data_IF_537334021834
#
_entry.id   IF_537334021834
#
_cell.length_a   1.000
_cell.length_b   1.000
_cell.length_c   1.000
_cell.angle_alpha   90.00
_cell.angle_beta   90.00
_cell.angle_gamma   90.00
#
_symmetry.space_group_name_H-M   'P 1'
#
loop_
_entity.id
_entity.type
_entity.pdbx_description
1 polymer ?
#
# COMPACT_ATOMS: atom_id res chain seq x y z
N UNK A 1 -1.59 -31.71 -34.68
CA UNK A 1 -2.57 -31.21 -34.12
C UNK A 1 -2.00 -30.81 -32.52
N UNK A 2 -0.80 -31.37 -31.74
CA UNK A 2 -0.34 -30.94 -30.78
C UNK A 2 0.72 -29.33 -30.97
N UNK A 3 1.54 -29.56 -31.99
CA UNK A 3 1.94 -28.11 -32.35
C UNK A 3 1.09 -27.15 -31.63
N UNK A 4 -0.08 -26.74 -31.90
CA UNK A 4 -1.05 -25.53 -31.95
C UNK A 4 -1.78 -25.36 -30.56
N UNK A 5 -1.75 -26.81 -30.18
CA UNK A 5 -2.00 -26.33 -28.63
C UNK A 5 -1.27 -26.04 -27.60
N UNK A 6 0.39 -26.59 -28.08
CA UNK A 6 0.97 -25.78 -26.63
C UNK A 6 1.17 -24.13 -27.67
N UNK A 7 0.95 -23.60 -28.29
CA UNK A 7 1.35 -22.29 -28.81
C UNK A 7 0.36 -21.48 -27.85
N UNK A 8 -0.89 -22.50 -28.17
CA UNK A 8 -2.20 -21.59 -27.09
C UNK A 8 -2.26 -22.01 -25.81
N UNK A 9 -1.52 -23.11 -25.59
CA UNK A 9 -1.20 -22.92 -24.05
C UNK A 9 -0.36 -22.31 -23.21
N UNK A 10 0.95 -21.99 -24.20
CA UNK A 10 2.04 -20.83 -24.00
C UNK A 10 1.62 -19.51 -23.91
N UNK A 11 0.65 -19.14 -24.59
CA UNK A 11 0.07 -17.63 -24.55
C UNK A 11 -1.12 -17.08 -23.82
N UNK A 12 -1.90 -18.82 -23.13
CA UNK A 12 -2.69 -18.39 -22.14
C UNK A 12 -1.49 -18.46 -20.23
N UNK A 13 -0.67 -19.26 -20.48
CA UNK A 13 -0.15 -18.67 -19.39
C UNK A 13 0.81 -17.25 -19.61
N UNK A 14 1.24 -16.83 -20.41
CA UNK A 14 1.85 -15.88 -20.67
C UNK A 14 0.60 -14.63 -19.90
N UNK A 15 -0.38 -14.75 -20.53
CA UNK A 15 -1.44 -13.28 -19.97
C UNK A 15 -1.90 -13.65 -18.48
N UNK A 16 -1.62 -14.79 -17.91
CA UNK A 16 -2.00 -14.70 -16.70
C UNK A 16 -1.14 -14.52 -15.47
N UNK A 17 0.38 -14.14 -16.40
CA UNK A 17 1.56 -13.53 -15.47
C UNK A 17 1.34 -12.63 -15.16
N UNK A 18 0.78 -11.76 -16.50
CA UNK A 18 0.49 -9.98 -16.50
C UNK A 18 -0.27 -9.17 -15.13
N UNK A 19 -0.90 -9.89 -14.66
CA UNK A 19 -1.67 -9.02 -13.61
C UNK A 19 -1.75 -9.10 -12.07
N UNK A 20 -0.51 -9.91 -11.82
CA UNK A 20 0.03 -9.66 -10.33
C UNK A 20 0.64 -8.74 -10.22
N UNK A 21 0.02 -7.60 -9.93
CA UNK A 21 1.01 -6.53 -9.46
C UNK A 21 1.04 -6.34 -7.92
N UNK A 22 2.16 -6.29 -7.30
CA UNK A 22 1.90 -6.25 -5.76
C UNK A 22 1.97 -4.67 -5.38
N UNK A 23 0.74 -4.03 -5.23
CA UNK A 23 0.64 -2.75 -4.71
C UNK A 23 2.03 -2.37 -3.78
N UNK A 24 2.59 -1.46 -4.25
CA UNK A 24 3.45 -1.01 -2.77
C UNK A 24 2.93 -0.42 -1.98
N UNK A 25 2.11 -1.47 -0.69
CA UNK A 25 1.54 -0.79 -0.27
C UNK A 25 2.69 -0.14 0.95
N UNK A 26 2.13 1.08 1.48
CA UNK A 26 2.78 2.03 2.55
C UNK A 26 1.97 1.78 4.17
N UNK A 27 3.12 1.13 4.40
CA UNK A 27 2.68 0.95 6.08
C UNK A 27 2.41 2.29 7.04
N UNK A 28 1.66 1.93 7.31
CA UNK A 28 1.16 2.78 8.24
C UNK A 28 1.09 2.74 9.83
N UNK A 29 0.68 4.00 10.93
CA UNK A 29 0.48 3.33 12.26
C UNK A 29 -0.58 4.46 13.02
N UNK A 30 -1.66 3.43 13.39
CA UNK A 30 -2.60 4.46 13.98
C UNK A 30 -2.56 4.01 15.89
N UNK A 31 -2.83 4.95 16.39
CA UNK A 31 -2.91 4.64 17.89
C UNK A 31 -4.94 4.29 18.34
N UNK A 32 -4.68 3.36 19.15
CA UNK A 32 -6.13 2.66 19.22
C UNK A 32 -7.17 3.58 19.40
N UNK A 33 -6.81 5.13 20.08
CA UNK A 33 -7.81 5.85 20.53
C UNK A 33 -7.75 6.90 19.48
N UNK A 34 -6.53 7.04 18.25
CA UNK A 34 -7.14 7.98 17.60
C UNK A 34 -7.88 7.79 16.18
N UNK A 35 -7.97 9.18 15.54
CA UNK A 35 -8.41 8.93 14.68
C UNK A 35 -7.55 9.43 13.02
N UNK A 36 -6.10 9.51 13.70
CA UNK A 36 -5.30 9.51 12.29
C UNK A 36 -4.05 8.88 12.17
N UNK A 37 -3.74 8.27 11.44
CA UNK A 37 -2.60 7.51 10.89
C UNK A 37 -1.53 8.44 10.77
N UNK A 38 0.29 7.69 11.17
CA UNK A 38 0.94 8.42 11.38
C UNK A 38 2.39 7.45 10.63
N UNK A 39 3.21 7.90 10.28
CA UNK A 39 4.30 7.40 10.15
C UNK A 39 5.21 6.47 11.26
N UNK A 40 5.94 5.22 11.22
CA UNK A 40 6.26 4.85 11.95
C UNK A 40 6.95 5.46 13.16
N UNK A 41 7.81 6.02 12.68
CA UNK A 41 8.92 6.97 13.97
C UNK A 41 8.27 8.69 14.17
N UNK A 42 6.72 9.01 13.91
CA UNK A 42 6.00 9.71 14.13
C UNK A 42 6.02 10.53 15.97
N UNK A 43 6.59 11.06 16.58
CA UNK A 43 6.66 11.78 17.70
C UNK A 43 5.56 11.77 18.47
N UNK A 44 4.46 11.61 17.95
CA UNK A 44 3.14 11.81 18.42
C UNK A 44 2.31 9.82 18.74
N UNK A 45 3.56 9.58 17.93
CA UNK A 45 2.86 7.73 18.63
C UNK A 45 4.17 6.94 19.24
N UNK A 46 5.34 7.88 19.68
CA UNK A 46 6.29 7.43 20.09
C UNK A 46 5.75 6.97 21.39
N UNK A 47 5.72 5.51 22.20
CA UNK A 47 5.37 5.27 23.66
C UNK A 47 4.43 4.91 23.68
N UNK A 48 3.53 4.99 22.59
CA UNK A 48 1.51 4.61 22.77
C UNK A 48 1.79 3.05 21.91
N UNK A 49 0.52 2.55 22.45
CA UNK A 49 -0.15 0.72 21.81
C UNK A 49 -0.22 1.56 19.90
N UNK A 50 0.30 1.21 19.12
CA UNK A 50 0.14 1.00 17.49
C UNK A 50 -0.02 -0.28 17.01
N UNK A 51 -1.38 0.27 15.89
CA UNK A 51 -2.05 -0.64 15.11
C UNK A 51 -1.15 -0.76 13.84
N UNK A 52 -0.39 -1.67 13.22
CA UNK A 52 0.40 -1.32 11.82
C UNK A 52 -0.63 -1.46 10.81
N UNK A 53 -1.21 -1.07 9.99
CA UNK A 53 -1.85 -0.96 9.11
C UNK A 53 -1.13 -0.48 7.07
N UNK A 54 -2.09 -0.58 6.30
CA UNK A 54 -1.89 -0.16 4.87
C UNK A 54 -2.35 1.37 5.18
N UNK A 55 -1.71 2.07 4.38
CA UNK A 55 -2.47 3.81 4.04
C UNK A 55 -4.05 3.17 3.52
N UNK A 56 -4.01 1.95 2.28
CA UNK A 56 -5.33 1.80 1.62
C UNK A 56 -6.01 1.36 2.88
N UNK A 57 -5.69 0.65 3.88
CA UNK A 57 -6.49 0.28 4.75
C UNK A 57 -7.04 0.98 5.96
N UNK A 58 -6.13 1.79 6.02
CA UNK A 58 -6.46 3.24 7.29
C UNK A 58 -7.06 3.84 6.72
N UNK A 59 -7.54 4.61 5.46
CA UNK A 59 -8.10 5.01 4.84
C UNK A 59 -9.43 4.53 4.70
N UNK A 60 -9.86 3.22 4.31
CA UNK A 60 -10.78 2.40 4.32
C UNK A 60 -11.46 2.10 5.72
N UNK A 61 -10.64 2.36 6.72
CA UNK A 61 -11.33 2.31 8.00
C UNK A 61 -11.40 3.80 8.68
N UNK A 62 -11.66 4.85 7.82
CA UNK A 62 -12.04 6.41 8.17
C UNK A 62 -10.93 7.19 7.98
N UNK A 63 -9.56 6.40 8.48
CA UNK A 63 -8.64 7.15 9.48
C UNK A 63 -8.04 8.33 8.45
N UNK A 64 -7.62 9.64 9.20
CA UNK A 64 -7.69 10.65 8.43
C UNK A 64 -5.60 10.85 8.14
N UNK A 65 -4.83 10.63 7.69
CA UNK A 65 -3.51 11.45 7.94
C UNK A 65 -3.20 12.81 8.95
N UNK A 66 -2.03 12.15 9.50
CA UNK A 66 -1.40 13.32 10.30
C UNK A 66 -1.12 14.52 9.31
N UNK A 67 -0.44 15.94 10.02
CA UNK A 67 -0.19 16.64 9.26
C UNK A 67 1.35 16.62 8.70
N UNK A 68 2.42 15.47 10.06
CA UNK A 68 3.45 15.28 9.20
C UNK A 68 3.47 14.62 8.09
N UNK A 69 2.19 13.56 8.62
CA UNK A 69 2.24 12.50 7.38
C UNK A 69 1.91 13.14 6.08
N UNK A 70 0.71 13.85 5.96
CA UNK A 70 0.52 14.53 4.58
C UNK A 70 1.32 15.60 4.24
N UNK A 71 2.48 16.16 4.59
CA UNK A 71 3.94 16.72 4.02
C UNK A 71 4.36 15.61 3.32
N UNK A 72 4.45 14.52 3.96
CA UNK A 72 5.72 12.82 3.13
C UNK A 72 4.59 12.65 2.09
N UNK A 73 3.56 12.58 2.11
CA UNK A 73 2.72 11.80 0.81
C UNK A 73 2.76 13.01 0.02
N UNK A 74 2.97 14.11 0.00
CA UNK A 74 3.13 15.22 -0.95
C UNK A 74 4.72 14.88 -2.05
N UNK A 75 5.49 14.84 -0.37
CA UNK A 75 6.99 14.80 -1.45
C UNK A 75 6.94 13.57 -1.74
N UNK A 76 6.28 12.41 -1.59
CA UNK A 76 6.43 11.24 -2.46
C UNK A 76 5.59 11.05 -4.01
N UNK A 77 5.05 11.94 -3.97
CA UNK A 77 4.21 11.77 -5.13
C UNK A 77 4.76 12.92 -6.23
N UNK A 78 5.90 13.43 -5.58
CA UNK A 78 7.12 14.33 -6.78
C UNK A 78 7.64 13.79 -7.50
N UNK A 79 8.40 12.83 -7.03
CA UNK A 79 9.35 11.40 -7.81
C UNK A 79 9.02 10.74 -8.34
N UNK A 80 7.39 10.46 -8.67
CA UNK A 80 7.24 9.96 -9.36
C UNK A 80 6.54 10.30 -10.96
N UNK A 81 6.85 11.42 -11.08
CA UNK A 81 7.13 12.73 -12.30
C UNK A 81 8.28 12.83 -12.70
#
# INVERSE_FOLDING_TARGET
>A
MHRRIRKVLFGLLTAVILFVQPALALDVYVTKNGKKYHKKDSRFIKGKEVEKLTREEAEARGYIPSREMIKLLEEMKQDDS
#
